data_IF_369047674921
#
_entry.id   IF_369047674921
#
_cell.length_a   1.000
_cell.length_b   1.000
_cell.length_c   1.000
_cell.angle_alpha   90.00
_cell.angle_beta   90.00
_cell.angle_gamma   90.00
#
_symmetry.space_group_name_H-M   'P 1'
#
loop_
_entity.id
_entity.type
_entity.pdbx_description
1 polymer ?
#
# COMPACT_ATOMS: atom_id res chain seq x y z
N UNK A 1 -13.11 4.08 33.61
CA UNK A 1 -13.30 5.12 32.47
C UNK A 1 -12.68 6.17 32.97
N UNK A 2 -11.55 6.93 32.66
CA UNK A 2 -10.90 7.90 33.32
C UNK A 2 -11.75 9.47 32.67
N UNK A 3 -12.51 10.20 33.06
CA UNK A 3 -12.69 11.15 32.91
C UNK A 3 -11.96 12.34 32.20
N UNK A 4 -12.10 12.81 30.95
CA UNK A 4 -10.63 13.71 30.63
C UNK A 4 -11.40 14.98 30.76
N UNK A 5 -9.97 16.11 30.81
CA UNK A 5 -10.55 17.25 30.97
C UNK A 5 -10.88 18.20 29.84
N UNK A 6 -12.16 19.13 29.16
CA UNK A 6 -12.19 19.20 28.12
C UNK A 6 -11.49 20.51 28.52
N UNK A 7 -11.19 20.80 26.60
CA UNK A 7 -10.50 22.28 26.48
C UNK A 7 -9.04 22.35 26.68
N UNK A 8 -8.27 20.99 26.75
CA UNK A 8 -7.11 20.76 26.56
C UNK A 8 -6.53 20.07 25.35
N UNK A 9 -6.34 20.87 24.66
CA UNK A 9 -5.12 20.60 23.30
C UNK A 9 -4.53 19.12 24.04
N UNK A 10 -4.49 17.88 23.70
CA UNK A 10 -3.37 16.86 23.93
C UNK A 10 -2.75 16.95 22.31
N UNK A 11 -1.16 17.08 22.45
CA UNK A 11 -0.39 17.10 21.62
C UNK A 11 -0.50 15.33 21.41
N UNK A 12 -1.43 14.58 20.23
CA UNK A 12 -1.79 13.28 20.68
C UNK A 12 0.06 12.52 19.85
N UNK A 13 0.72 13.48 18.98
CA UNK A 13 2.21 13.12 18.47
C UNK A 13 3.01 13.97 18.39
N UNK A 14 3.90 13.97 18.17
CA UNK A 14 5.36 15.21 17.32
C UNK A 14 6.37 14.51 16.43
N UNK A 15 7.86 15.07 15.63
CA UNK A 15 8.21 14.28 15.05
C UNK A 15 9.04 13.24 15.96
N UNK A 16 8.76 13.27 16.88
CA UNK A 16 10.19 12.60 17.85
C UNK A 16 8.90 11.66 18.77
N UNK A 17 7.98 10.88 18.42
CA UNK A 17 7.05 9.94 19.59
C UNK A 17 7.16 8.69 18.62
N UNK A 18 7.37 7.35 19.23
CA UNK A 18 7.28 6.12 18.09
C UNK A 18 5.99 6.15 17.46
N UNK A 19 6.01 6.01 15.93
CA UNK A 19 4.76 6.09 15.48
C UNK A 19 4.04 7.26 15.13
N UNK A 20 4.89 8.54 15.00
CA UNK A 20 4.63 9.96 14.47
C UNK A 20 4.38 9.84 13.10
N UNK A 21 2.78 10.17 12.50
CA UNK A 21 3.15 10.07 10.97
C UNK A 21 3.80 11.58 10.33
N UNK A 22 4.34 10.87 9.40
CA UNK A 22 5.26 11.68 8.14
C UNK A 22 5.01 11.69 6.95
N UNK A 23 4.75 12.75 6.83
CA UNK A 23 3.54 13.11 5.10
C UNK A 23 5.11 12.83 4.56
N UNK A 24 5.12 12.59 3.16
CA UNK A 24 5.60 12.68 2.23
C UNK A 24 4.97 13.35 0.92
N UNK A 25 5.98 13.80 0.00
CA UNK A 25 5.13 14.51 -1.60
C UNK A 25 4.84 12.86 -1.73
N UNK A 26 3.73 12.71 -2.37
CA UNK A 26 3.13 11.28 -2.87
C UNK A 26 4.17 10.81 -4.14
N UNK A 27 4.21 9.56 -3.77
CA UNK A 27 5.65 8.82 -4.40
C UNK A 27 5.00 7.12 -4.72
N UNK A 28 4.61 7.25 -6.46
CA UNK A 28 4.69 5.82 -6.92
C UNK A 28 5.88 4.50 -6.13
N UNK A 29 5.50 3.51 -5.99
CA UNK A 29 6.35 2.66 -5.28
C UNK A 29 6.31 1.18 -6.01
N UNK A 30 4.81 1.32 -6.89
CA UNK A 30 5.11 -0.20 -7.56
C UNK A 30 3.74 0.42 -8.73
N UNK A 31 4.36 -0.27 -9.62
CA UNK A 31 3.14 -0.65 -10.69
C UNK A 31 3.00 -1.33 -11.22
N UNK A 32 2.24 -2.36 -11.65
CA UNK A 32 1.79 -3.66 -12.37
C UNK A 32 1.95 -3.79 -14.09
N UNK A 33 2.02 -2.40 -14.13
CA UNK A 33 1.90 -2.42 -15.82
C UNK A 33 3.50 -2.38 -16.45
N UNK A 34 4.21 -1.44 -15.25
CA UNK A 34 6.06 -1.22 -15.95
C UNK A 34 6.78 -2.47 -15.60
N UNK A 35 7.68 -2.16 -16.39
CA UNK A 35 9.32 -3.56 -16.25
C UNK A 35 9.56 -4.01 -14.78
N UNK A 36 10.05 -2.81 -14.27
CA UNK A 36 10.48 -3.32 -12.53
C UNK A 36 9.60 -3.08 -11.73
N UNK A 37 9.36 -3.47 -10.39
CA UNK A 37 10.41 -4.97 -10.76
C UNK A 37 9.94 -6.00 -10.66
N UNK A 38 8.37 -6.26 -10.95
CA UNK A 38 8.09 -7.35 -11.12
C UNK A 38 6.56 -7.35 -12.07
N UNK A 39 6.54 -6.79 -13.58
CA UNK A 39 5.47 -7.06 -14.39
C UNK A 39 4.00 -7.68 -14.59
N UNK A 40 2.92 -7.37 -15.13
CA UNK A 40 2.25 -8.28 -14.96
C UNK A 40 0.89 -8.10 -14.26
N UNK A 41 -0.39 -8.14 -15.11
CA UNK A 41 -1.72 -8.59 -14.23
C UNK A 41 -1.60 -9.64 -13.33
N UNK A 42 -2.56 -9.22 -12.12
CA UNK A 42 -2.42 -10.21 -10.64
C UNK A 42 -3.60 -11.17 -11.03
N UNK A 43 -3.51 -12.03 -11.26
CA UNK A 43 -4.82 -12.87 -11.52
C UNK A 43 -5.19 -13.80 -10.13
N UNK A 44 -6.56 -13.98 -10.30
CA UNK A 44 -7.15 -14.92 -9.01
C UNK A 44 -6.20 -15.87 -8.55
N UNK A 45 -5.86 -16.05 -7.23
CA UNK A 45 -5.23 -16.97 -5.96
C UNK A 45 -3.58 -16.14 -6.34
N UNK A 46 -2.98 -15.33 -7.13
CA UNK A 46 -1.69 -15.09 -6.80
C UNK A 46 -1.57 -13.94 -6.39
N UNK A 47 -0.61 -14.05 -5.40
CA UNK A 47 0.04 -12.81 -4.85
C UNK A 47 1.66 -11.95 -5.30
N UNK A 48 1.91 -11.09 -5.17
CA UNK A 48 2.79 -10.65 -4.93
C UNK A 48 3.52 -9.97 -4.01
N UNK A 49 5.00 -10.13 -3.27
CA UNK A 49 5.28 -9.15 -2.16
C UNK A 49 6.33 -8.30 -2.77
N UNK A 50 5.78 -6.75 -2.35
CA UNK A 50 6.68 -5.69 -2.88
C UNK A 50 6.92 -4.91 -1.57
N UNK A 51 8.37 -4.12 -1.84
CA UNK A 51 9.19 -3.09 -1.11
C UNK A 51 8.54 -2.20 -1.64
N UNK A 52 8.10 -1.27 -0.71
CA UNK A 52 7.68 -0.09 -0.40
C UNK A 52 9.31 0.70 0.16
N UNK A 53 10.53 0.30 0.08
CA UNK A 53 11.47 1.17 0.59
C UNK A 53 11.82 2.32 -0.45
N UNK A 54 11.22 2.15 -1.78
CA UNK A 54 12.19 2.92 -2.86
C UNK A 54 10.32 3.46 -3.60
N UNK A 55 10.69 5.03 -3.85
CA UNK A 55 10.16 5.22 -4.97
C UNK A 55 10.85 5.09 -6.11
N UNK A 56 9.86 4.65 -7.67
CA UNK A 56 9.85 4.30 -8.54
C UNK A 56 8.93 5.12 -9.75
N UNK A 57 10.15 5.23 -11.11
CA UNK A 57 9.23 5.99 -11.99
C UNK A 57 8.31 5.24 -13.09
N UNK A 58 7.82 5.87 -13.28
CA UNK A 58 6.28 5.51 -14.21
C UNK A 58 6.71 4.69 -15.90
N UNK A 59 7.83 4.59 -16.59
CA UNK A 59 8.03 4.16 -17.57
C UNK A 59 8.60 2.63 -17.08
N UNK A 60 9.79 2.50 -16.77
CA UNK A 60 10.07 1.12 -16.99
C UNK A 60 10.45 0.63 -15.39
N UNK A 61 9.81 1.97 -14.48
CA UNK A 61 9.57 0.87 -12.47
C UNK A 61 11.25 1.61 -12.49
N UNK A 62 11.87 2.11 -12.42
CA UNK A 62 13.25 2.01 -12.41
C UNK A 62 13.24 2.62 -10.86
N UNK A 63 14.12 2.55 -9.95
CA UNK A 63 14.02 3.45 -8.86
C UNK A 63 14.94 4.56 -8.59
N UNK A 64 14.19 5.81 -8.28
CA UNK A 64 14.85 7.40 -9.00
C UNK A 64 14.71 8.10 -7.22
N UNK A 65 14.29 7.49 -5.95
CA UNK A 65 14.56 7.86 -4.92
C UNK A 65 14.72 6.12 -3.53
N UNK A 66 15.88 6.30 -3.48
CA UNK A 66 16.14 4.99 -2.68
C UNK A 66 15.84 5.19 -1.06
N UNK A 67 15.55 4.44 -0.50
CA UNK A 67 14.87 4.93 1.30
C UNK A 67 13.97 5.82 0.95
N UNK A 68 12.99 6.34 0.38
CA UNK A 68 11.62 6.93 0.48
C UNK A 68 10.62 6.26 1.48
N UNK A 69 10.40 5.25 1.62
CA UNK A 69 10.04 4.81 3.23
C UNK A 69 11.35 4.55 3.77
N UNK A 70 11.70 5.14 4.94
CA UNK A 70 12.72 5.03 5.59
C UNK A 70 12.54 3.43 6.55
N UNK A 71 14.39 3.18 6.39
CA UNK A 71 13.95 1.67 7.66
C UNK A 71 13.74 2.02 8.70
N UNK A 72 12.82 1.32 9.71
CA UNK A 72 11.80 1.07 10.76
C UNK A 72 10.83 1.57 10.88
N UNK A 73 10.16 1.78 9.38
CA UNK A 73 8.97 2.67 9.52
C UNK A 73 8.25 1.11 9.80
N UNK A 74 6.96 1.20 10.40
CA UNK A 74 6.10 0.69 10.66
C UNK A 74 4.62 0.14 10.27
N UNK A 75 4.35 1.46 9.24
CA UNK A 75 3.07 1.07 8.95
C UNK A 75 3.15 2.19 7.24
N UNK A 76 2.70 2.13 6.15
CA UNK A 76 2.15 3.32 5.72
C UNK A 76 0.81 3.93 5.33
N UNK A 77 0.37 5.02 4.75
CA UNK A 77 -0.33 5.07 4.30
C UNK A 77 -0.23 5.64 2.48
N UNK A 78 -1.02 4.94 1.93
CA UNK A 78 -1.01 4.17 0.82
C UNK A 78 -2.48 4.22 -0.01
N UNK A 79 -2.17 4.72 -1.22
CA UNK A 79 -3.61 5.11 -2.13
C UNK A 79 -3.07 3.66 -3.37
N UNK A 80 -4.15 2.75 -2.70
CA UNK A 80 -4.44 1.40 -3.53
C UNK A 80 -5.18 1.81 -4.97
N UNK A 81 -4.66 1.74 -6.14
CA UNK A 81 -5.33 1.86 -7.28
C UNK A 81 -5.17 0.05 -8.23
N UNK A 82 -6.55 0.02 -8.55
CA UNK A 82 -7.07 -1.08 -9.47
C UNK A 82 -7.74 -0.63 -10.98
N UNK A 83 -6.55 -1.14 -11.51
CA UNK A 83 -7.07 -1.11 -13.27
C UNK A 83 -7.10 -1.78 -14.25
N UNK A 84 -7.82 -2.22 -14.98
CA UNK A 84 -7.96 -3.20 -16.42
C UNK A 84 -8.22 -4.26 -15.76
N UNK A 85 -9.41 -4.16 -14.75
CA UNK A 85 -9.72 -5.54 -13.98
C UNK A 85 -10.80 -6.54 -14.67
N UNK A 86 -10.71 -6.90 -14.41
CA UNK A 86 -10.80 -8.44 -15.79
C UNK A 86 -12.35 -9.45 -14.37
N UNK A 87 -13.48 -9.15 -14.74
CA UNK A 87 -14.45 -9.96 -14.00
C UNK A 87 -14.42 -9.00 -12.61
N UNK A 88 -15.11 -9.30 -11.59
CA UNK A 88 -15.64 -8.78 -10.20
C UNK A 88 -14.11 -9.71 -9.42
N UNK A 89 -13.97 -8.95 -8.64
CA UNK A 89 -12.75 -9.44 -7.34
C UNK A 89 -12.31 -8.49 -6.48
N UNK A 90 -11.03 -8.78 -6.04
CA UNK A 90 -10.87 -8.02 -4.94
C UNK A 90 -9.40 -8.13 -4.56
N UNK A 91 -8.29 -7.10 -4.21
CA UNK A 91 -7.38 -6.98 -3.68
C UNK A 91 -7.70 -7.01 -2.05
N UNK A 92 -6.56 -8.29 -1.10
CA UNK A 92 -6.31 -8.20 -0.11
C UNK A 92 -4.65 -7.65 0.01
N UNK A 93 -4.68 -6.51 1.13
CA UNK A 93 -2.76 -6.67 1.17
C UNK A 93 -2.54 -6.26 2.68
N UNK A 94 -1.33 -7.15 2.99
CA UNK A 94 -0.89 -7.60 4.23
C UNK A 94 0.16 -7.12 4.41
N UNK A 95 0.87 -7.15 5.71
CA UNK A 95 2.60 -6.88 5.79
C UNK A 95 3.19 -8.08 5.03
N UNK A 96 4.30 -7.94 4.14
CA UNK A 96 5.03 -8.54 3.54
C UNK A 96 5.33 -9.88 4.29
N UNK A 97 5.04 -11.01 3.28
CA UNK A 97 5.56 -12.86 4.12
C UNK A 97 3.83 -13.47 4.07
N UNK A 98 2.86 -12.05 4.81
CA UNK A 98 1.39 -12.71 5.24
C UNK A 98 0.18 -13.28 4.34
N UNK A 99 0.21 -14.54 3.66
CA UNK A 99 -0.90 -14.71 2.29
C UNK A 99 -2.16 -14.86 3.14
N UNK A 100 -2.74 -15.01 4.39
CA UNK A 100 -4.20 -15.24 5.15
C UNK A 100 -4.53 -14.04 3.88
N UNK A 101 -6.18 -14.51 3.60
CA UNK A 101 -7.14 -13.30 2.96
C UNK A 101 -8.25 -13.47 4.22
N UNK A 102 -7.74 -12.34 4.97
CA UNK A 102 -8.65 -11.80 6.26
C UNK A 102 -9.67 -10.83 6.11
N UNK A 103 -9.27 -9.77 5.35
CA UNK A 103 -10.02 -8.75 4.78
C UNK A 103 -9.35 -7.89 3.16
N UNK A 104 -10.70 -7.70 2.56
CA UNK A 104 -10.20 -6.81 1.07
C UNK A 104 -9.78 -5.54 1.49
N UNK A 105 -8.56 -5.07 0.85
CA UNK A 105 -8.47 -3.92 0.68
C UNK A 105 -8.99 -2.88 -0.36
N UNK A 106 -9.23 -3.30 -0.86
CA UNK A 106 -10.06 -2.49 -2.27
C UNK A 106 -11.05 -3.80 -3.09
N UNK A 107 -12.64 -3.69 -3.39
CA UNK A 107 -13.24 -4.52 -4.15
C UNK A 107 -13.13 -3.54 -5.08
N UNK A 108 -14.29 -4.96 -6.54
CA UNK A 108 -14.62 -4.49 -8.17
C UNK A 108 -15.77 -5.22 -8.07
N UNK A 109 -16.65 -4.77 -9.09
CA UNK A 109 -17.82 -5.28 -9.24
C UNK A 109 -18.00 -5.66 -10.79
N UNK A 110 -16.70 -5.34 -11.33
CA UNK A 110 -17.24 -5.41 -13.16
C UNK A 110 -15.73 -5.20 -13.84
N UNK A 111 -15.68 -6.08 -15.17
CA UNK A 111 -14.25 -5.45 -15.61
C UNK A 111 -14.14 -3.82 -16.67
N UNK A 112 -12.85 -3.71 -16.53
CA UNK A 112 -12.66 -2.02 -17.35
C UNK A 112 -12.54 -1.06 -16.22
N UNK A 113 -13.04 -1.56 -14.76
CA UNK A 113 -12.95 -0.35 -14.21
C UNK A 113 -11.48 0.54 -13.24
N UNK A 114 -11.86 1.36 -13.36
CA UNK A 114 -10.47 2.42 -12.81
C UNK A 114 -10.79 2.69 -11.20
N UNK A 115 -10.81 2.14 -10.43
CA UNK A 115 -10.71 2.79 -8.84
C UNK A 115 -9.61 2.73 -7.93
N UNK A 116 -10.01 3.86 -7.04
CA UNK A 116 -8.13 3.58 -5.83
C UNK A 116 -9.54 3.67 -4.09
N UNK A 117 -8.26 3.63 -3.48
CA UNK A 117 -8.88 3.43 -2.06
C UNK A 117 -7.20 4.04 -1.19
N UNK A 118 -7.42 4.57 -0.46
CA UNK A 118 -6.83 5.25 0.78
C UNK A 118 -6.77 4.21 1.63
N UNK A 119 -5.20 3.43 2.18
CA UNK A 119 -5.43 2.79 3.39
C UNK A 119 -4.14 2.94 3.89
N UNK A 120 -4.46 2.79 5.28
CA UNK A 120 -3.29 2.14 6.33
C UNK A 120 -2.94 0.72 6.33
N UNK A 121 -1.85 0.58 5.93
CA UNK A 121 -1.02 -0.40 5.97
C UNK A 121 0.41 -1.06 6.75
N UNK A 122 0.36 -1.95 7.61
CA UNK A 122 1.44 -1.99 8.70
C UNK A 122 1.86 -2.61 7.81
N UNK A 123 4.00 -2.82 7.89
CA UNK A 123 4.99 -3.21 7.44
C UNK A 123 5.50 -4.71 8.16
N UNK A 124 5.87 -5.53 7.54
CA UNK A 124 7.37 -6.21 8.09
C UNK A 124 8.88 -5.28 8.16
N UNK A 125 9.66 -6.20 8.49
CA UNK A 125 10.99 -5.29 9.23
C UNK A 125 11.73 -4.48 7.65
N UNK A 126 11.30 -5.59 7.13
CA UNK A 126 12.01 -5.38 5.46
C UNK A 126 10.96 -3.82 4.35
N UNK A 127 10.23 -3.86 5.08
CA UNK A 127 9.58 -3.14 4.31
C UNK A 127 8.81 -3.29 3.42
N UNK A 128 7.92 -4.27 3.15
CA UNK A 128 7.19 -5.24 2.09
C UNK A 128 5.76 -5.13 2.32
N UNK A 129 5.00 -5.16 1.63
CA UNK A 129 3.49 -6.05 1.18
C UNK A 129 3.11 -6.40 0.47
N UNK A 130 2.44 -8.03 0.66
CA UNK A 130 2.14 -9.08 0.19
C UNK A 130 0.80 -8.54 -0.03
N UNK A 131 0.33 -7.95 -1.60
CA UNK A 131 -0.69 -8.17 -2.23
C UNK A 131 -1.09 -9.41 -2.88
N UNK A 132 -2.29 -9.73 -2.41
CA UNK A 132 -3.15 -11.11 -3.09
C UNK A 132 -4.63 -10.47 -3.85
N UNK A 133 -4.61 -11.57 -5.40
CA UNK A 133 -5.89 -10.80 -5.88
C UNK A 133 -6.86 -12.02 -5.59
N UNK A 134 -8.08 -12.21 -5.27
CA UNK A 134 -9.16 -12.96 -5.15
C UNK A 134 -10.59 -12.36 -5.70
N UNK A 135 -11.37 -13.23 -5.88
CA UNK A 135 -13.28 -13.32 -5.74
C UNK A 135 -13.35 -13.54 -7.31
N UNK A 136 -12.46 -14.14 -7.91
CA UNK A 136 -12.19 -15.07 -9.51
C UNK A 136 -12.05 -13.67 -10.19
N UNK A 137 -11.44 -12.42 -10.20
CA UNK A 137 -10.90 -11.64 -11.26
C UNK A 137 -9.61 -11.57 -11.14
N UNK A 138 -8.74 -10.74 -12.09
CA UNK A 138 -7.94 -10.36 -12.14
C UNK A 138 -6.92 -8.86 -12.41
N UNK A 139 -6.25 -8.00 -11.91
CA UNK A 139 -6.02 -6.75 -12.27
C UNK A 139 -4.78 -6.21 -12.55
N UNK A 140 -4.36 -4.89 -13.03
CA UNK A 140 -3.37 -4.16 -12.86
C UNK A 140 -3.41 -3.55 -11.33
N UNK A 141 -2.21 -3.34 -10.72
CA UNK A 141 -2.35 -2.68 -9.66
C UNK A 141 -0.99 -1.42 -9.19
N UNK A 142 -1.93 -0.57 -8.60
CA UNK A 142 -0.53 0.49 -8.08
C UNK A 142 -0.13 0.85 -6.80
N UNK A 143 0.44 1.10 -6.48
CA UNK A 143 0.49 1.36 -4.82
C UNK A 143 1.64 3.00 -4.96
N UNK A 144 1.05 3.89 -4.01
CA UNK A 144 1.33 5.12 -3.78
C UNK A 144 1.51 5.23 -2.72
N UNK A 145 2.63 6.00 -2.14
CA UNK A 145 2.94 6.19 -0.81
C UNK A 145 2.66 7.50 -0.50
N UNK A 146 1.67 8.31 0.55
CA UNK A 146 1.64 9.35 0.99
C UNK A 146 1.95 10.25 2.51
N UNK A 147 2.42 8.96 3.17
CA UNK A 147 3.14 9.08 4.39
C UNK A 147 3.49 7.62 5.03
N UNK A 148 4.45 7.97 6.18
CA UNK A 148 4.75 6.86 6.80
C UNK A 148 4.54 6.65 8.32
N UNK A 149 4.80 6.01 8.47
CA UNK A 149 4.45 5.83 10.78
C UNK A 149 5.99 5.24 11.15
N UNK A 150 6.92 6.16 11.72
CA UNK A 150 7.45 5.28 12.53
C UNK A 150 7.77 5.99 13.91
#
# INVERSE_FOLDING_TARGET
MYPGNPGAWRKLSGPGVAGAFHAVTPGRVYDSRVANPSPGILDNNQRRTISVASRRELVNGDVVESDFVPAGATAVACNVGVVDTQRSGFLTINPGGINEINSASINWSASGQILNNGVMLTLNVDRELTVICGGGGATNFVLDITGYFR
#
